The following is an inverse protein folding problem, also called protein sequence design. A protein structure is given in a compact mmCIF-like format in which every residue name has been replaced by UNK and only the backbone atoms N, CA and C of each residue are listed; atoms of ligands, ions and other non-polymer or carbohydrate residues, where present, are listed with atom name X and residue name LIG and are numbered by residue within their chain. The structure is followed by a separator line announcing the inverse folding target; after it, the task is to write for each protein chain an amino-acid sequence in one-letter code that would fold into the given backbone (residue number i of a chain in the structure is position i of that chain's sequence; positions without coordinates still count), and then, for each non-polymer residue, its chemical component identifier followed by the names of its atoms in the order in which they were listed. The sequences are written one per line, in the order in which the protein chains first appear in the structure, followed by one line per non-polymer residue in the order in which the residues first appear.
data_IF_668943408408
#
_entry.id   IF_668943408408
#
_cell.length_a   1.000
_cell.length_b   1.000
_cell.length_c   1.000
_cell.angle_alpha   90.00
_cell.angle_beta   90.00
_cell.angle_gamma   90.00
#
_symmetry.space_group_name_H-M   'P 1'
#
loop_
_entity.id
_entity.type
_entity.pdbx_description
1 polymer ?
#
# COMPACT_ATOMS: atom_id res chain seq x y z
N UNK A 1 42.49 5.20 10.95
CA UNK A 1 41.93 4.77 11.66
C UNK A 1 40.35 5.17 11.16
N UNK A 2 38.97 4.34 10.54
CA UNK A 2 37.73 4.50 9.76
C UNK A 2 37.09 4.45 10.95
N UNK A 3 36.69 5.25 11.43
CA UNK A 3 35.51 5.96 12.21
C UNK A 3 33.95 4.39 11.56
N UNK A 4 33.56 3.79 12.03
CA UNK A 4 32.43 2.76 11.61
C UNK A 4 31.19 3.64 12.04
N UNK A 5 30.51 3.92 11.23
CA UNK A 5 29.41 4.94 11.79
C UNK A 5 27.94 3.45 11.58
N UNK A 6 27.56 2.73 12.81
CA UNK A 6 26.51 1.73 13.16
C UNK A 6 25.23 2.31 12.31
N UNK A 7 25.14 1.98 11.26
CA UNK A 7 23.81 2.26 11.25
C UNK A 7 22.68 1.19 11.76
N UNK A 8 22.42 1.40 12.80
CA UNK A 8 21.28 0.58 13.84
C UNK A 8 19.62 0.95 13.02
N UNK A 9 18.24 0.15 12.75
CA UNK A 9 17.67 -0.11 13.21
C UNK A 9 16.48 1.41 13.05
N UNK A 10 15.70 0.80 11.94
CA UNK A 10 14.27 0.92 12.02
C UNK A 10 14.11 0.07 10.51
N UNK A 11 13.88 -1.06 10.30
CA UNK A 11 13.59 -1.73 10.05
C UNK A 11 11.74 -2.42 10.10
N UNK A 12 10.87 -1.13 9.24
CA UNK A 12 9.66 -1.15 9.38
C UNK A 12 9.41 -0.61 8.06
N UNK A 13 10.10 -0.47 6.54
CA UNK A 13 9.70 -0.07 5.60
C UNK A 13 9.85 -1.27 4.77
N UNK A 14 8.94 -1.97 4.14
CA UNK A 14 8.96 -2.69 2.89
C UNK A 14 9.30 -1.40 2.02
N UNK A 15 10.58 -1.28 2.02
CA UNK A 15 11.39 -0.82 0.60
C UNK A 15 11.02 -1.33 -0.63
N UNK A 16 9.97 -0.48 -1.52
CA UNK A 16 9.83 -0.85 -2.64
C UNK A 16 10.73 0.26 -3.39
N UNK A 17 12.13 -1.05 -3.58
CA UNK A 17 13.04 -0.47 -4.74
C UNK A 17 12.98 -1.12 -6.09
N UNK A 18 12.14 -0.40 -6.53
CA UNK A 18 12.66 0.05 -8.02
C UNK A 18 13.91 -0.48 -8.40
N UNK A 19 14.39 -1.25 -8.24
CA UNK A 19 15.98 -1.34 -8.93
C UNK A 19 16.04 -1.35 -10.78
N UNK A 20 16.24 -0.11 -11.60
CA UNK A 20 16.36 0.33 -12.55
C UNK A 20 17.51 -0.46 -12.93
N UNK A 21 18.10 -1.55 -13.99
CA UNK A 21 19.04 -1.87 -13.76
C UNK A 21 18.53 -2.47 -15.26
N UNK A 22 19.38 -1.65 -16.60
CA UNK A 22 19.52 -1.96 -17.63
C UNK A 22 19.64 -3.01 -18.56
N UNK A 23 18.80 -3.38 -19.71
CA UNK A 23 19.12 -3.73 -20.76
C UNK A 23 17.96 -3.90 -21.79
N UNK A 24 18.25 -4.03 -22.83
CA UNK A 24 16.98 -3.86 -24.08
C UNK A 24 16.37 -4.70 -24.47
N UNK A 25 14.85 -4.37 -24.12
CA UNK A 25 13.84 -4.45 -25.03
C UNK A 25 12.34 -3.58 -24.51
N UNK A 26 12.46 -2.19 -25.02
CA UNK A 26 11.32 -1.27 -25.22
C UNK A 26 10.10 -2.55 -25.36
N UNK A 27 9.61 -3.52 -25.21
CA UNK A 27 8.06 -3.67 -25.63
C UNK A 27 7.17 -2.86 -24.61
N UNK A 28 6.59 -2.07 -25.83
CA UNK A 28 5.44 -1.11 -24.64
C UNK A 28 4.32 -1.99 -24.11
N UNK A 29 4.43 -1.86 -23.08
CA UNK A 29 3.61 -2.50 -21.73
C UNK A 29 2.01 -2.31 -22.70
N UNK A 30 1.49 -4.04 -22.87
CA UNK A 30 0.20 -4.30 -23.93
C UNK A 30 -0.66 -3.18 -23.12
N UNK A 31 -1.15 -2.76 -24.19
CA UNK A 31 -2.55 -1.39 -23.77
C UNK A 31 -3.32 -2.12 -22.32
N UNK A 32 -3.68 -0.77 -21.55
CA UNK A 32 -4.53 -1.55 -20.54
C UNK A 32 -5.85 -1.71 -21.33
N UNK A 33 -6.96 -2.39 -20.48
CA UNK A 33 -8.21 -2.66 -21.10
C UNK A 33 -8.91 -1.50 -20.78
N UNK A 34 -9.62 -0.84 -21.42
CA UNK A 34 -10.38 0.62 -21.14
C UNK A 34 -11.60 0.48 -20.21
N UNK A 35 -12.13 -0.91 -19.71
CA UNK A 35 -12.86 -0.98 -18.75
C UNK A 35 -12.38 -1.22 -17.26
N UNK A 36 -10.64 -1.15 -16.86
CA UNK A 36 -9.97 -1.23 -15.71
C UNK A 36 -8.72 0.21 -15.67
N UNK A 37 -9.37 0.73 -16.48
CA UNK A 37 -8.14 1.61 -17.05
C UNK A 37 -8.06 2.94 -15.65
N UNK A 38 -9.42 3.38 -15.11
CA UNK A 38 -9.54 4.19 -13.98
C UNK A 38 -9.00 3.69 -13.00
N UNK A 39 -9.21 2.44 -12.54
CA UNK A 39 -8.93 1.20 -11.37
C UNK A 39 -7.02 1.43 -11.98
N UNK A 40 -6.15 1.54 -12.75
CA UNK A 40 -5.23 1.10 -12.98
C UNK A 40 -4.41 2.32 -12.79
N UNK A 41 -5.12 3.55 -13.18
CA UNK A 41 -4.40 4.65 -13.14
C UNK A 41 -4.25 5.13 -11.70
N UNK A 42 -6.01 4.77 -10.77
CA UNK A 42 -5.67 5.11 -9.82
C UNK A 42 -4.80 4.21 -8.35
N UNK A 43 -4.66 2.75 -8.98
CA UNK A 43 -3.53 2.44 -8.57
C UNK A 43 -1.37 2.84 -8.47
N UNK A 44 -1.67 3.30 -9.69
CA UNK A 44 -0.20 3.60 -9.82
C UNK A 44 0.03 5.52 -9.19
N UNK A 45 -1.08 6.05 -9.13
CA UNK A 45 -1.27 7.31 -8.46
C UNK A 45 -1.23 7.05 -6.65
N UNK A 46 -1.90 6.51 -6.17
CA UNK A 46 -1.78 6.07 -4.95
C UNK A 46 -0.35 4.97 -4.51
N UNK A 47 0.41 4.29 -5.52
CA UNK A 47 1.94 3.75 -5.08
C UNK A 47 2.88 5.11 -5.34
N UNK A 48 2.74 6.17 -6.11
CA UNK A 48 3.49 6.78 -6.61
C UNK A 48 3.16 7.76 -4.72
N UNK A 49 2.21 8.34 -4.41
CA UNK A 49 2.23 9.25 -3.42
C UNK A 49 2.64 8.27 -2.10
N UNK A 50 2.53 7.02 -1.83
CA UNK A 50 2.87 6.10 -0.91
C UNK A 50 4.20 5.87 -0.20
N UNK A 51 5.18 6.08 -2.06
CA UNK A 51 6.61 6.00 -2.17
C UNK A 51 7.56 7.77 -1.86
N UNK A 52 6.39 8.37 -1.72
CA UNK A 52 7.18 9.74 -2.06
C UNK A 52 7.61 10.36 -1.08
N UNK A 53 8.49 11.32 -0.93
CA UNK A 53 8.81 12.11 0.16
C UNK A 53 8.32 12.60 0.95
N UNK A 54 7.04 12.69 0.66
CA UNK A 54 5.77 13.46 1.44
C UNK A 54 5.05 12.91 1.92
N UNK A 55 5.14 10.98 1.98
CA UNK A 55 4.34 10.61 2.52
C UNK A 55 4.28 10.70 3.70
N UNK A 56 3.67 10.27 4.74
CA UNK A 56 3.30 10.71 6.51
C UNK A 56 4.10 11.91 7.22
N UNK A 57 4.20 13.24 6.20
CA UNK A 57 4.45 14.33 6.34
C UNK A 57 3.14 14.86 7.13
N UNK A 58 3.33 15.54 8.49
CA UNK A 58 1.94 16.28 8.23
C UNK A 58 1.45 15.19 10.04
N UNK A 59 2.21 14.03 10.33
CA UNK A 59 2.13 13.58 11.85
C UNK A 59 0.74 12.31 11.57
N UNK A 60 0.81 11.42 12.43
CA UNK A 60 -0.20 10.32 12.29
C UNK A 60 -1.39 10.17 11.77
N UNK A 61 -2.03 12.37 12.58
CA UNK A 61 -3.37 12.14 11.62
C UNK A 61 -3.62 12.76 10.64
N UNK A 62 -2.89 13.21 9.78
CA UNK A 62 -2.87 13.49 8.60
C UNK A 62 -2.33 12.50 7.26
N UNK A 63 -1.64 11.50 7.71
CA UNK A 63 -1.16 9.91 7.44
C UNK A 63 -2.13 9.15 7.25
N UNK A 64 -3.09 9.15 8.61
CA UNK A 64 -4.18 8.31 8.68
C UNK A 64 -5.49 8.65 7.56
N UNK A 65 -5.56 10.12 7.43
CA UNK A 65 -6.50 10.75 6.70
C UNK A 65 -6.37 10.22 5.54
N UNK A 66 -5.44 10.53 4.64
CA UNK A 66 -4.34 10.02 3.37
C UNK A 66 -4.95 8.73 3.45
N UNK A 67 -4.48 7.85 3.79
CA UNK A 67 -4.47 6.09 3.93
C UNK A 67 -6.09 5.94 3.69
N UNK A 68 -7.02 6.81 4.25
CA UNK A 68 -7.98 6.11 4.17
C UNK A 68 -9.00 6.75 2.79
N UNK A 69 -8.59 7.85 2.63
CA UNK A 69 -9.02 8.44 1.25
C UNK A 69 -8.26 7.46 -0.04
N UNK A 70 -7.21 7.46 0.35
CA UNK A 70 -6.38 6.41 -0.65
C UNK A 70 -7.51 4.68 -0.93
N UNK A 71 -7.31 4.52 0.36
CA UNK A 71 -8.58 2.99 0.11
C UNK A 71 -9.85 2.87 -0.33
N UNK A 72 -10.35 4.43 -0.29
CA UNK A 72 -11.52 4.87 -0.43
C UNK A 72 -11.72 4.98 -2.18
N UNK A 73 -10.59 5.92 -3.06
CA UNK A 73 -10.33 6.15 -4.30
C UNK A 73 -10.06 4.75 -4.88
N UNK A 74 -9.50 3.28 -4.31
CA UNK A 74 -9.70 2.17 -4.78
C UNK A 74 -10.62 1.05 -5.16
N UNK A 75 -11.60 1.97 -3.85
CA UNK A 75 -12.78 1.15 -3.60
C UNK A 75 -13.80 1.05 -4.97
N UNK A 76 -13.68 2.82 -4.60
CA UNK A 76 -14.71 3.70 -6.01
C UNK A 76 -14.36 3.06 -7.00
N UNK A 77 -13.14 3.01 -7.74
CA UNK A 77 -12.70 2.34 -9.10
C UNK A 77 -12.63 0.72 -9.27
N UNK A 78 -12.70 -0.14 -8.01
CA UNK A 78 -12.52 -1.50 -7.96
C UNK A 78 -13.04 -1.75 -9.27
N UNK A 79 -12.66 -3.04 -10.30
CA UNK A 79 -13.17 -3.74 -10.36
C UNK A 79 -14.37 -4.94 -10.23
N UNK A 80 -15.10 -4.90 -10.93
CA UNK A 80 -16.35 -6.36 -9.69
C UNK A 80 -15.89 -7.13 -9.08
N UNK A 81 -14.81 -8.02 -9.87
CA UNK A 81 -14.44 -9.08 -9.36
C UNK A 81 -13.18 -8.83 -8.25
N UNK A 82 -12.98 -7.40 -7.76
CA UNK A 82 -11.82 -7.27 -6.83
C UNK A 82 -12.67 -6.22 -5.77
N UNK A 83 -14.06 -5.88 -6.13
CA UNK A 83 -14.95 -4.95 -5.16
C UNK A 83 -15.36 -5.62 -3.66
N UNK A 84 -15.19 -6.71 -3.45
CA UNK A 84 -15.15 -7.46 -2.48
C UNK A 84 -14.08 -7.46 -1.37
N UNK A 85 -12.94 -7.94 -1.91
CA UNK A 85 -11.90 -7.53 -1.50
C UNK A 85 -11.23 -6.14 -1.18
N UNK A 86 -11.88 -5.02 -1.58
CA UNK A 86 -11.20 -4.17 -1.64
C UNK A 86 -12.42 -3.10 -0.44
N UNK A 87 -14.14 -3.80 -0.09
CA UNK A 87 -14.40 -3.10 1.09
C UNK A 87 -13.72 -3.98 2.26
N UNK A 88 -13.21 -5.58 1.82
CA UNK A 88 -12.82 -5.87 3.31
C UNK A 88 -11.17 -5.08 3.44
N UNK A 89 -10.45 -4.62 2.88
CA UNK A 89 -9.42 -4.06 2.84
C UNK A 89 -10.01 -2.51 4.41
N UNK A 90 -10.92 -2.01 3.12
CA UNK A 90 -11.38 -0.63 3.88
C UNK A 90 -12.05 -1.16 5.15
N UNK A 91 -12.96 -1.85 5.47
CA UNK A 91 -13.30 -1.90 7.17
C UNK A 91 -12.44 -2.67 7.93
N UNK A 92 -10.66 -3.07 7.29
CA UNK A 92 -9.89 -3.71 8.62
C UNK A 92 -9.14 -2.31 8.35
N UNK A 93 -9.03 -1.90 7.24
CA UNK A 93 -8.26 -0.09 7.33
C UNK A 93 -8.71 0.78 8.53
N UNK A 94 -10.45 0.89 8.51
CA UNK A 94 -11.00 1.43 9.54
C UNK A 94 -10.98 0.86 10.82
N UNK A 95 -10.53 -0.15 10.87
CA UNK A 95 -10.45 -1.22 12.24
C UNK A 95 -9.24 -0.53 13.32
N UNK A 96 -8.08 -0.95 12.09
CA UNK A 96 -6.75 -0.51 12.88
C UNK A 96 -6.55 1.36 12.58
N UNK A 97 -7.25 2.04 11.90
CA UNK A 97 -7.59 3.48 12.49
C UNK A 97 -8.48 3.78 13.28
N UNK A 98 -8.99 3.26 13.71
CA UNK A 98 -9.99 2.96 14.85
C UNK A 98 -9.37 2.67 16.21
N UNK A 99 -8.20 1.40 16.33
CA UNK A 99 -7.40 1.77 17.12
C UNK A 99 -6.12 3.14 17.50
N UNK A 100 -5.67 3.18 16.40
CA UNK A 100 -5.37 4.38 16.66
C UNK A 100 -6.21 5.92 17.44
N UNK A 101 -7.25 5.58 16.75
CA UNK A 101 -8.00 6.43 17.89
C UNK A 101 -8.23 6.86 18.67
N UNK A 102 -8.72 5.04 18.94
CA UNK A 102 -8.61 4.81 20.97
C UNK A 102 -7.45 5.31 21.83
N UNK A 103 -5.94 5.61 21.14
CA UNK A 103 -5.03 5.90 21.71
C UNK A 103 -4.33 7.46 21.50
N UNK A 104 -5.63 8.43 21.31
CA UNK A 104 -5.15 9.69 20.96
C UNK A 104 -4.69 9.54 19.90
N UNK A 105 -3.95 8.84 18.63
CA UNK A 105 -3.38 9.37 17.74
C UNK A 105 -1.38 9.07 18.13
N UNK A 106 -1.48 8.46 19.27
CA UNK A 106 -0.13 7.54 19.56
C UNK A 106 -0.45 6.59 19.20
N UNK A 107 0.91 5.91 18.38
CA UNK A 107 1.57 4.81 17.41
C UNK A 107 1.61 3.80 18.76
N UNK A 108 2.73 4.83 19.73
CA UNK A 108 3.60 3.43 20.58
C UNK A 108 2.35 2.97 22.06
N UNK A 109 1.23 3.52 21.51
CA UNK A 109 0.70 2.73 22.41
C UNK A 109 -0.17 2.00 21.92
N UNK A 110 -0.45 1.86 20.53
CA UNK A 110 -1.75 0.30 19.30
C UNK A 110 -1.19 -0.73 20.38
N UNK A 111 -2.33 -1.56 20.38
CA UNK A 111 -2.38 -2.67 20.58
C UNK A 111 -1.43 -3.51 19.61
N UNK A 112 -0.73 -3.76 19.56
CA UNK A 112 0.18 -4.44 18.49
C UNK A 112 -0.25 -6.06 18.21
N UNK A 113 -0.95 -6.76 18.70
CA UNK A 113 -1.15 -8.26 18.68
C UNK A 113 -2.87 -7.64 18.08
N UNK A 114 -3.23 -6.81 18.18
CA UNK A 114 -4.62 -6.46 17.31
C UNK A 114 -4.72 -5.96 16.22
N UNK A 115 -3.21 -5.16 15.96
CA UNK A 115 -2.51 -4.55 14.42
C UNK A 115 -2.34 -6.00 13.85
N UNK A 116 -1.86 -6.99 14.32
CA UNK A 116 -0.95 -8.32 13.91
C UNK A 116 -2.28 -9.02 13.32
N UNK A 117 -3.26 -9.01 14.30
CA UNK A 117 -4.59 -9.71 14.01
C UNK A 117 -5.21 -9.69 12.86
N UNK A 118 -5.24 -7.77 12.31
CA UNK A 118 -5.76 -7.28 11.46
C UNK A 118 -5.24 -7.52 9.89
N UNK A 119 -3.66 -7.73 10.30
CA UNK A 119 -3.13 -7.53 8.99
C UNK A 119 -3.00 -9.34 8.47
N UNK A 120 -2.87 -10.11 9.52
CA UNK A 120 -3.11 -11.38 8.95
C UNK A 120 -4.72 -11.55 8.74
N UNK A 121 -5.79 -10.67 9.15
CA UNK A 121 -7.16 -11.20 8.31
C UNK A 121 -7.14 -10.01 6.91
N UNK A 122 -6.29 -9.69 6.40
CA UNK A 122 -6.34 -8.80 5.39
C UNK A 122 -5.59 -9.37 4.37
N UNK A 123 -4.65 -10.53 4.69
CA UNK A 123 -3.63 -10.74 3.66
C UNK A 123 -4.18 -11.87 2.81
N UNK A 124 -5.32 -12.21 2.78
CA UNK A 124 -6.06 -13.28 1.29
C UNK A 124 -6.72 -11.95 0.43
N UNK A 125 -7.55 -11.02 0.93
CA UNK A 125 -7.90 -10.06 0.13
C UNK A 125 -6.69 -9.10 -0.71
N UNK A 126 -5.62 -8.67 0.40
CA UNK A 126 -4.49 -8.12 -0.20
C UNK A 126 -3.79 -8.86 -1.73
N UNK A 127 -4.03 -10.37 -1.40
CA UNK A 127 -3.16 -10.90 -2.20
C UNK A 127 -3.62 -11.10 -3.35
N UNK A 128 -5.16 -11.62 -3.41
CA UNK A 128 -5.96 -11.54 -4.39
C UNK A 128 -6.31 -9.91 -5.08
N UNK A 129 -5.86 -9.07 -4.69
CA UNK A 129 -5.55 -7.92 -5.03
C UNK A 129 -4.85 -7.60 -5.81
N UNK A 130 -3.50 -7.89 -5.33
CA UNK A 130 -2.19 -7.63 -5.73
C UNK A 130 -1.81 -8.49 -7.38
N UNK A 131 -2.34 -9.73 -7.36
CA UNK A 131 -2.66 -10.65 -8.22
C UNK A 131 -3.08 -10.74 -9.25
N UNK A 132 -4.75 -9.82 -9.41
CA UNK A 132 -5.73 -9.57 -9.97
C UNK A 132 -5.21 -7.94 -11.18
N UNK A 133 -4.32 -7.03 -9.79
CA UNK A 133 -3.78 -6.07 -10.37
C UNK A 133 -2.76 -6.07 -11.39
N UNK A 134 -1.62 -6.74 -10.86
CA UNK A 134 -0.48 -7.05 -11.60
C UNK A 134 -1.03 -7.74 -13.05
N UNK A 135 -2.36 -8.80 -13.13
CA UNK A 135 -2.79 -9.45 -14.24
C UNK A 135 -3.22 -7.95 -15.25
N UNK A 136 -4.11 -7.16 -15.02
CA UNK A 136 -4.63 -6.40 -15.37
C UNK A 136 -4.01 -5.06 -15.38
N UNK A 137 -3.40 -4.65 -14.75
CA UNK A 137 -2.96 -3.15 -15.20
C UNK A 137 -1.01 -3.44 -15.43
N UNK A 138 -0.10 -4.40 -15.28
CA UNK A 138 1.14 -4.43 -15.65
C UNK A 138 1.94 -3.76 -15.22
N UNK A 139 1.76 -4.31 -13.48
CA UNK A 139 2.09 -3.77 -13.08
C UNK A 139 2.87 -4.39 -11.97
N UNK A 140 4.18 -4.49 -11.51
CA UNK A 140 5.02 -5.32 -10.90
C UNK A 140 4.66 -4.46 -8.73
N UNK A 141 4.54 -5.71 -8.11
CA UNK A 141 4.15 -5.23 -6.86
C UNK A 141 5.70 -5.86 -6.09
N UNK A 142 6.64 -5.80 -5.29
CA UNK A 142 7.75 -5.79 -5.08
C UNK A 142 7.25 -6.92 -3.46
N UNK A 143 7.75 -8.21 -3.81
CA UNK A 143 7.64 -8.94 -2.79
C UNK A 143 7.79 -8.59 -1.86
N UNK A 144 7.10 -8.71 -0.37
CA UNK A 144 7.40 -8.30 1.36
C UNK A 144 8.77 -8.64 1.79
N UNK A 145 9.95 -8.72 2.09
CA UNK A 145 10.95 -9.34 2.89
C UNK A 145 10.60 -9.31 3.72
#
# INVERSE_FOLDING_TARGET
MRARRVLAGCLLAGTLLLAGCGGSDEAAAPPVDPAVKSYCDTVVRVQAEQTSPQAGQGGVAAASAAARQQVDDLVATAPPELAADWRTVSDLTDQALGSLAATRGDPNRIDRARLAQLQARSQPAVQRIKDVTAARCHVAFQPSA
#
